data_IF_956493826672
#
_entry.id   IF_956493826672
#
_cell.length_a   1.000
_cell.length_b   1.000
_cell.length_c   1.000
_cell.angle_alpha   90.00
_cell.angle_beta   90.00
_cell.angle_gamma   90.00
#
_symmetry.space_group_name_H-M   'P 1'
#
loop_
_entity.id
_entity.type
_entity.pdbx_description
1 polymer ?
#
# COMPACT_ATOMS: atom_id res chain seq x y z
N UNK A 1 13.06 -21.08 24.05
CA UNK A 1 12.78 -20.98 23.32
C UNK A 1 12.81 -19.39 23.04
N UNK A 2 13.60 -18.72 22.82
CA UNK A 2 13.67 -16.96 22.60
C UNK A 2 12.79 -17.13 21.73
N UNK A 3 11.78 -15.96 21.89
CA UNK A 3 10.61 -15.45 20.73
C UNK A 3 11.56 -14.08 20.50
N UNK A 4 11.58 -14.46 18.96
CA UNK A 4 12.36 -12.96 18.46
C UNK A 4 11.18 -12.03 18.16
N UNK A 5 11.51 -11.29 19.16
CA UNK A 5 10.31 -9.86 18.90
C UNK A 5 10.47 -9.29 17.51
N UNK A 6 9.64 -9.57 16.96
CA UNK A 6 9.79 -9.01 15.03
C UNK A 6 9.94 -7.39 15.80
N UNK A 7 10.74 -6.79 15.41
CA UNK A 7 10.91 -5.50 15.29
C UNK A 7 10.34 -4.05 14.43
N UNK A 8 9.52 -3.36 14.63
CA UNK A 8 8.72 -2.00 14.17
C UNK A 8 9.76 -2.17 12.79
N UNK A 9 8.71 -1.79 11.99
CA UNK A 9 8.41 -1.68 10.00
C UNK A 9 8.61 0.10 10.48
N UNK A 10 8.14 0.91 11.02
CA UNK A 10 8.04 2.16 11.38
C UNK A 10 8.14 2.37 12.87
N UNK A 11 9.11 2.82 13.30
CA UNK A 11 9.33 3.38 14.59
C UNK A 11 9.82 4.91 14.74
N UNK A 12 8.67 5.91 15.65
CA UNK A 12 8.78 7.30 16.18
C UNK A 12 8.64 7.28 17.42
N UNK A 13 9.93 8.19 17.62
CA UNK A 13 9.95 8.74 19.04
C UNK A 13 10.07 10.46 19.02
N UNK A 14 9.20 10.47 19.94
CA UNK A 14 9.17 12.70 19.82
C UNK A 14 9.40 13.21 18.35
N UNK A 15 8.17 12.47 17.65
CA UNK A 15 8.95 13.62 16.30
C UNK A 15 7.80 14.79 16.07
N UNK A 16 8.32 15.71 16.21
CA UNK A 16 7.51 17.07 15.78
C UNK A 16 8.26 17.50 14.38
N UNK A 17 6.69 18.56 13.72
CA UNK A 17 6.88 18.98 12.79
C UNK A 17 6.09 20.51 12.61
N UNK A 18 6.35 21.34 12.07
CA UNK A 18 6.20 23.07 11.98
C UNK A 18 5.72 23.54 10.65
N UNK A 19 5.42 23.97 10.61
CA UNK A 19 4.86 24.98 9.26
C UNK A 19 5.33 26.47 9.26
N UNK A 20 5.48 26.89 8.54
CA UNK A 20 5.85 28.43 8.72
C UNK A 20 4.33 29.32 7.29
N UNK A 21 4.20 29.80 7.86
CA UNK A 21 2.96 30.63 7.20
C UNK A 21 3.53 31.95 7.29
N UNK A 22 4.55 32.82 6.40
CA UNK A 22 5.08 33.85 6.85
C UNK A 22 5.93 33.80 7.83
N UNK A 23 5.88 34.74 8.90
CA UNK A 23 6.29 34.33 10.29
C UNK A 23 5.44 33.53 11.53
N UNK A 24 4.61 33.45 10.71
CA UNK A 24 3.48 32.29 12.12
C UNK A 24 3.93 31.00 11.92
N UNK A 25 4.80 30.32 13.11
CA UNK A 25 4.56 28.88 13.12
C UNK A 25 2.79 28.26 13.13
N UNK A 26 3.11 27.07 12.35
CA UNK A 26 2.05 26.54 12.47
C UNK A 26 2.34 24.80 12.39
N UNK A 27 2.16 24.74 14.03
CA UNK A 27 2.04 23.66 14.50
C UNK A 27 1.62 22.18 13.77
N UNK A 28 2.16 20.77 12.78
CA UNK A 28 1.64 19.91 12.65
C UNK A 28 1.77 19.17 12.85
N UNK A 29 2.73 18.67 13.93
CA UNK A 29 2.80 17.26 14.29
C UNK A 29 3.57 17.61 15.86
N UNK A 30 3.31 16.90 17.38
CA UNK A 30 3.75 17.17 18.02
C UNK A 30 4.22 16.32 19.24
N UNK A 31 5.61 15.73 19.92
CA UNK A 31 5.96 14.55 20.13
C UNK A 31 5.08 13.25 19.83
N UNK A 32 5.21 12.97 18.43
CA UNK A 32 4.61 11.35 18.00
C UNK A 32 5.21 10.08 18.37
N UNK A 33 5.01 9.42 19.06
CA UNK A 33 5.88 8.43 19.54
C UNK A 33 4.58 7.28 18.82
N UNK A 34 5.14 6.16 17.99
CA UNK A 34 4.40 5.35 17.20
C UNK A 34 5.01 4.08 17.00
N UNK A 35 4.73 3.16 17.26
CA UNK A 35 5.36 1.97 16.29
C UNK A 35 3.93 0.88 15.61
N UNK A 36 5.02 0.85 14.10
CA UNK A 36 3.81 -0.28 13.12
C UNK A 36 4.88 -1.67 12.89
N UNK A 37 3.99 -2.74 13.02
CA UNK A 37 4.34 -3.86 12.99
C UNK A 37 4.62 -4.53 11.60
N UNK A 38 5.41 -5.25 11.15
CA UNK A 38 5.12 -5.73 9.92
C UNK A 38 3.90 -6.60 9.58
N UNK A 39 3.22 -6.19 8.37
CA UNK A 39 2.30 -6.98 8.15
C UNK A 39 0.74 -6.22 8.60
N UNK A 40 0.99 -5.19 9.33
CA UNK A 40 -0.16 -4.58 9.89
C UNK A 40 -1.18 -4.06 8.78
N UNK A 41 -2.32 -3.41 9.34
CA UNK A 41 -3.36 -2.99 8.15
C UNK A 41 -3.93 -1.68 9.08
N UNK A 42 -2.91 -0.73 9.32
CA UNK A 42 -3.43 0.38 10.40
C UNK A 42 -3.79 1.66 9.40
N UNK A 43 -4.85 2.03 10.52
CA UNK A 43 -5.41 3.47 9.95
C UNK A 43 -5.28 4.60 11.23
N UNK A 44 -4.74 5.58 10.28
CA UNK A 44 -4.56 7.02 10.89
C UNK A 44 -6.14 7.57 10.80
N UNK A 45 -6.86 7.91 12.14
CA UNK A 45 -8.02 8.33 11.68
C UNK A 45 -8.07 10.25 12.44
N UNK A 46 -8.63 11.05 11.80
CA UNK A 46 -8.20 12.09 12.52
C UNK A 46 -9.28 13.42 11.76
N UNK A 47 -9.56 14.58 11.89
CA UNK A 47 -10.30 15.76 11.41
C UNK A 47 -9.53 16.06 10.38
N UNK A 48 -9.80 16.79 9.31
CA UNK A 48 -8.73 17.26 8.01
C UNK A 48 -8.53 18.48 9.33
N UNK A 49 -6.96 18.53 8.62
CA UNK A 49 -6.07 19.11 9.23
C UNK A 49 -5.19 18.83 10.73
N UNK A 50 -5.89 17.34 11.21
CA UNK A 50 -4.80 16.67 12.75
C UNK A 50 -3.64 16.80 12.14
N UNK A 51 -3.18 16.98 11.00
CA UNK A 51 -1.67 16.36 10.60
C UNK A 51 -1.44 14.92 9.69
N UNK A 52 -2.32 14.03 9.31
CA UNK A 52 -2.02 12.59 9.00
C UNK A 52 -1.41 12.52 7.57
N UNK A 53 -2.06 13.65 6.70
CA UNK A 53 -1.07 13.48 5.23
C UNK A 53 0.83 13.90 5.55
N UNK A 54 0.92 15.13 7.06
CA UNK A 54 1.88 15.02 7.20
C UNK A 54 3.00 13.99 7.78
N UNK A 55 1.87 13.29 8.52
CA UNK A 55 2.85 12.05 9.52
C UNK A 55 2.83 11.06 8.19
N UNK A 56 2.47 10.74 6.85
CA UNK A 56 2.42 9.75 6.12
C UNK A 56 3.64 10.50 5.17
N UNK A 57 3.65 11.91 4.98
CA UNK A 57 4.72 12.21 4.11
C UNK A 57 6.17 12.18 4.79
N UNK A 58 6.21 12.35 5.95
CA UNK A 58 7.31 12.24 6.82
C UNK A 58 7.97 10.55 6.95
N UNK A 59 6.94 9.95 7.32
CA UNK A 59 6.99 7.99 6.69
C UNK A 59 7.42 7.70 5.88
N UNK A 60 7.30 8.63 4.43
CA UNK A 60 7.24 8.37 3.12
C UNK A 60 8.34 9.08 2.73
N UNK A 61 9.16 9.60 3.64
CA UNK A 61 10.23 10.27 3.22
C UNK A 61 10.42 11.16 2.34
N UNK A 62 9.40 11.70 1.96
CA UNK A 62 8.42 13.04 1.17
C UNK A 62 8.85 14.23 1.68
N UNK A 63 8.91 14.33 3.18
CA UNK A 63 9.23 15.67 3.64
C UNK A 63 10.12 14.90 5.32
N UNK A 64 10.44 16.16 5.74
CA UNK A 64 11.49 16.10 6.70
C UNK A 64 10.72 16.43 8.11
N UNK A 65 10.94 16.15 9.47
CA UNK A 65 10.71 16.21 10.80
C UNK A 65 11.85 17.25 10.84
N UNK A 66 11.28 18.05 11.71
CA UNK A 66 12.11 18.75 12.60
C UNK A 66 12.74 18.72 13.24
N UNK A 67 12.10 17.77 14.59
CA UNK A 67 12.43 17.10 15.48
C UNK A 67 12.32 15.64 16.09
N UNK A 68 13.21 15.27 16.45
CA UNK A 68 12.47 14.08 16.83
C UNK A 68 13.26 12.65 16.10
N UNK A 69 13.06 11.03 16.48
CA UNK A 69 13.93 10.16 15.91
C UNK A 69 12.49 9.56 14.93
N UNK A 70 12.94 8.47 13.67
CA UNK A 70 12.02 8.06 12.67
C UNK A 70 12.81 6.87 12.23
N UNK A 71 12.57 5.72 12.16
CA UNK A 71 13.04 5.02 11.50
C UNK A 71 12.32 4.23 11.10
N UNK A 72 12.08 4.03 9.52
CA UNK A 72 11.59 3.17 8.76
C UNK A 72 12.43 1.66 7.48
N UNK A 73 11.43 0.81 8.16
CA UNK A 73 12.06 -0.43 7.79
C UNK A 73 13.38 -0.72 8.22
N UNK A 74 13.81 0.04 9.28
CA UNK A 74 15.09 -0.04 10.06
C UNK A 74 16.42 0.72 9.04
N UNK A 75 15.51 1.97 8.54
CA UNK A 75 16.71 2.94 7.99
C UNK A 75 16.23 4.49 8.95
N UNK A 76 17.26 4.81 9.28
CA UNK A 76 16.55 6.41 9.79
C UNK A 76 16.89 7.26 8.63
N UNK A 77 15.30 7.52 8.09
CA UNK A 77 15.30 8.46 7.54
C UNK A 77 15.55 10.06 7.29
N UNK A 78 15.82 10.73 8.94
CA UNK A 78 16.00 11.59 8.63
C UNK A 78 17.57 12.12 8.26
N UNK A 79 17.99 11.68 8.22
CA UNK A 79 19.84 11.37 7.91
C UNK A 79 19.76 11.02 6.95
N UNK A 80 19.19 10.61 5.83
CA UNK A 80 19.23 10.58 4.48
C UNK A 80 18.98 11.61 3.76
N UNK A 81 20.21 11.74 2.52
CA UNK A 81 20.41 12.79 1.67
C UNK A 81 19.28 12.54 0.56
N UNK A 82 19.11 13.45 -0.66
CA UNK A 82 17.81 13.55 -1.38
C UNK A 82 17.79 12.25 -2.41
N UNK A 83 19.36 12.22 -2.68
CA UNK A 83 19.01 10.71 -3.52
C UNK A 83 18.67 9.59 -2.84
N UNK A 84 19.13 9.70 -1.53
CA UNK A 84 19.27 8.15 -0.50
C UNK A 84 17.43 8.04 -0.87
N UNK A 85 17.08 9.02 -0.13
CA UNK A 85 15.30 9.04 0.03
C UNK A 85 14.59 8.60 -1.14
N UNK A 86 15.32 9.62 -2.53
CA UNK A 86 14.60 9.02 -3.51
C UNK A 86 14.71 7.46 -3.45
N UNK A 87 15.64 6.74 -3.79
CA UNK A 87 16.36 5.39 -4.17
C UNK A 87 15.44 4.44 -2.96
N UNK A 88 15.38 5.05 -1.71
CA UNK A 88 14.39 4.33 -0.51
C UNK A 88 12.75 3.94 -0.88
N UNK A 89 12.36 5.53 -1.36
CA UNK A 89 10.94 5.51 -1.87
C UNK A 89 10.88 4.23 -2.57
N UNK A 90 11.49 4.58 -4.11
CA UNK A 90 11.07 3.80 -4.71
C UNK A 90 11.41 2.24 -4.73
N UNK A 91 12.30 1.54 -3.83
CA UNK A 91 12.16 0.23 -3.65
C UNK A 91 11.35 -0.46 -2.21
N UNK A 92 11.12 0.49 -1.60
CA UNK A 92 10.51 0.16 -0.35
C UNK A 92 9.37 0.80 -0.25
N UNK A 93 8.87 1.76 -0.27
CA UNK A 93 7.39 2.33 -0.39
C UNK A 93 6.22 2.68 -1.64
N UNK A 94 5.05 2.02 -1.28
CA UNK A 94 4.33 2.08 -2.36
C UNK A 94 3.22 3.48 -1.79
N UNK A 95 2.49 4.11 -2.97
CA UNK A 95 2.05 5.42 -2.69
C UNK A 95 0.87 5.32 -3.21
N UNK A 96 -0.13 5.63 -2.40
CA UNK A 96 -1.69 5.65 -3.11
C UNK A 96 -2.37 7.11 -2.58
N UNK A 97 -2.64 7.77 -3.05
CA UNK A 97 -3.04 9.21 -3.09
C UNK A 97 -4.48 9.56 -2.91
N UNK A 98 -5.09 10.71 -2.86
CA UNK A 98 -6.18 11.09 -2.61
C UNK A 98 -6.58 11.15 -4.34
N UNK A 99 -5.66 12.03 -4.94
CA UNK A 99 -6.06 12.46 -6.12
C UNK A 99 -5.43 11.40 -7.36
N UNK A 100 -5.22 10.35 -7.01
CA UNK A 100 -4.82 9.15 -7.59
C UNK A 100 -3.47 9.34 -8.55
N UNK A 101 -2.92 10.66 -8.63
CA UNK A 101 -1.77 11.08 -9.48
C UNK A 101 -1.07 10.28 -10.48
N UNK A 102 -2.04 9.84 -11.46
CA UNK A 102 -1.91 9.13 -12.49
C UNK A 102 -1.32 9.80 -13.53
N UNK A 103 -0.28 9.55 -14.28
CA UNK A 103 0.14 10.05 -15.45
C UNK A 103 -0.78 10.34 -16.57
N UNK A 104 -1.35 10.93 -16.59
CA UNK A 104 -2.56 11.86 -18.02
C UNK A 104 -2.61 10.87 -19.49
N UNK A 105 -1.01 10.78 -19.94
CA UNK A 105 -0.65 10.67 -21.06
C UNK A 105 -0.25 8.99 -21.11
N UNK A 106 -0.07 8.42 -19.63
CA UNK A 106 0.22 6.82 -20.25
C UNK A 106 -1.59 6.07 -19.91
N UNK A 107 -1.66 4.97 -20.80
CA UNK A 107 -2.86 3.99 -20.33
C UNK A 107 -2.49 3.19 -19.10
N UNK A 108 -3.32 2.87 -18.42
CA UNK A 108 -3.69 2.25 -16.82
C UNK A 108 -2.03 0.77 -17.12
N UNK A 109 -1.86 -0.09 -17.52
CA UNK A 109 -1.03 -0.58 -17.79
C UNK A 109 0.52 0.46 -17.79
N UNK A 110 0.83 1.12 -18.42
CA UNK A 110 2.00 1.55 -18.62
C UNK A 110 2.10 2.33 -17.09
N UNK A 111 1.10 3.67 -16.42
CA UNK A 111 1.37 3.80 -15.07
C UNK A 111 1.51 2.86 -14.27
N UNK A 112 1.30 1.77 -14.09
CA UNK A 112 1.52 0.67 -13.08
C UNK A 112 3.10 0.44 -13.57
N UNK A 113 3.52 -0.09 -14.90
CA UNK A 113 4.92 -0.21 -15.64
C UNK A 113 5.77 0.41 -15.61
N UNK A 114 5.74 2.05 -15.14
CA UNK A 114 6.54 3.14 -15.05
C UNK A 114 7.57 2.80 -13.71
N UNK A 115 7.00 2.83 -12.52
CA UNK A 115 7.61 2.23 -11.23
C UNK A 115 8.60 0.98 -11.79
N UNK A 116 8.35 -0.17 -12.27
CA UNK A 116 9.38 -0.97 -12.43
C UNK A 116 10.47 -0.52 -13.40
N UNK A 117 9.94 -0.02 -14.68
CA UNK A 117 11.14 -0.05 -15.62
C UNK A 117 12.20 1.31 -14.43
N UNK A 118 11.86 2.45 -13.93
CA UNK A 118 12.61 3.04 -12.58
C UNK A 118 13.34 2.60 -12.02
N UNK A 119 12.59 0.81 -11.36
CA UNK A 119 13.45 0.43 -10.88
C UNK A 119 14.79 -0.48 -11.40
N UNK A 120 14.86 -0.12 -12.86
CA UNK A 120 15.82 -0.85 -14.05
C UNK A 120 15.27 -2.31 -14.33
N UNK A 121 14.09 -2.41 -14.46
CA UNK A 121 13.47 -3.45 -15.19
C UNK A 121 12.87 -3.57 -16.89
N UNK A 122 13.79 -4.33 -17.34
CA UNK A 122 12.81 -4.33 -18.80
C UNK A 122 11.86 -3.96 -19.14
N UNK A 123 11.04 -3.65 -20.23
CA UNK A 123 9.90 -3.12 -20.44
C UNK A 123 9.38 -3.95 -20.88
N UNK A 124 9.32 -5.23 -21.40
CA UNK A 124 8.99 -6.57 -21.10
C UNK A 124 8.50 -7.06 -19.70
N UNK A 125 9.43 -7.03 -19.11
CA UNK A 125 8.92 -7.57 -17.39
C UNK A 125 7.80 -6.62 -16.69
N UNK A 126 8.57 -5.46 -17.00
CA UNK A 126 7.13 -4.22 -16.59
C UNK A 126 6.56 -4.39 -16.86
N UNK A 127 6.20 -4.59 -18.12
CA UNK A 127 4.57 -4.74 -18.60
C UNK A 127 4.09 -6.04 -18.56
N UNK A 128 4.70 -6.79 -17.88
CA UNK A 128 3.89 -8.71 -17.35
C UNK A 128 3.61 -8.44 -15.92
N UNK A 129 4.02 -7.47 -14.97
CA UNK A 129 4.16 -6.83 -13.46
C UNK A 129 3.14 -6.62 -13.93
N UNK A 130 2.87 -5.47 -14.70
CA UNK A 130 2.05 -4.48 -14.73
C UNK A 130 0.28 -5.01 -14.76
N UNK A 131 0.69 -6.21 -15.58
CA UNK A 131 -0.83 -7.10 -16.25
C UNK A 131 -1.30 -7.78 -15.46
N UNK A 132 -0.13 -8.21 -14.47
CA UNK A 132 -0.39 -9.01 -13.52
C UNK A 132 -1.15 -8.31 -12.48
N UNK A 133 -0.76 -7.09 -11.62
CA UNK A 133 -1.38 -6.55 -10.76
C UNK A 133 -2.81 -5.64 -11.09
N UNK A 134 -3.27 -5.17 -12.92
CA UNK A 134 -4.36 -4.64 -13.21
C UNK A 134 -5.48 -5.88 -13.15
N UNK A 135 -4.71 -7.10 -13.44
CA UNK A 135 -5.59 -8.30 -13.03
C UNK A 135 -6.11 -8.30 -11.89
N UNK A 136 -5.00 -8.24 -10.76
CA UNK A 136 -5.52 -8.45 -8.96
C UNK A 136 -6.06 -7.74 -8.81
N UNK A 137 -6.46 -5.91 -9.06
CA UNK A 137 -7.20 -5.00 -8.61
C UNK A 137 -8.24 -4.99 -9.64
N UNK A 138 -9.03 -6.57 -10.84
CA UNK A 138 -9.90 -6.28 -11.29
C UNK A 138 -9.88 -5.45 -12.85
N UNK A 139 -8.63 -4.87 -12.94
CA UNK A 139 -8.72 -4.04 -14.55
C UNK A 139 -7.94 -4.66 -15.26
N UNK A 140 -8.12 -6.21 -15.70
CA UNK A 140 -7.40 -6.83 -16.67
C UNK A 140 -7.49 -6.32 -18.19
N UNK A 141 -8.85 -6.01 -18.40
CA UNK A 141 -9.62 -5.41 -19.17
C UNK A 141 -9.48 -4.21 -19.65
N UNK A 142 -8.99 -3.62 -18.77
CA UNK A 142 -8.93 -1.82 -19.44
C UNK A 142 -7.51 -1.27 -19.35
N UNK A 143 -6.84 -2.28 -19.27
CA UNK A 143 -4.87 -2.46 -18.91
C UNK A 143 -4.52 -0.79 -20.23
N UNK A 144 -5.11 -1.00 -21.53
CA UNK A 144 -5.37 -0.38 -22.63
C UNK A 144 -5.87 1.65 -22.33
N UNK A 145 -6.60 1.21 -21.41
CA UNK A 145 -7.64 2.72 -21.13
C UNK A 145 -6.33 3.76 -20.46
N UNK A 146 -6.51 5.08 -20.76
CA UNK A 146 -6.12 6.11 -20.19
C UNK A 146 -6.76 6.81 -18.84
N UNK A 147 -6.33 7.48 -18.03
CA UNK A 147 -6.51 8.18 -16.78
C UNK A 147 -8.26 8.59 -16.99
N UNK A 148 -8.44 9.23 -18.35
CA UNK A 148 -9.83 10.22 -18.51
C UNK A 148 -10.26 9.24 -19.24
N UNK A 149 -10.26 7.71 -19.36
CA UNK A 149 -10.97 6.33 -19.92
C UNK A 149 -12.14 6.00 -18.61
N UNK A 150 -11.19 6.32 -17.45
CA UNK A 150 -11.65 5.69 -16.14
C UNK A 150 -12.59 6.41 -15.21
N UNK A 151 -13.28 5.44 -14.58
CA UNK A 151 -13.98 6.28 -13.40
C UNK A 151 -13.24 6.35 -12.26
N UNK A 152 -13.70 7.04 -11.40
CA UNK A 152 -12.68 7.63 -9.96
C UNK A 152 -12.22 6.58 -9.70
N UNK A 153 -12.89 5.45 -9.07
CA UNK A 153 -12.88 4.19 -8.49
C UNK A 153 -12.10 3.07 -9.44
N UNK A 154 -11.76 3.00 -10.22
CA UNK A 154 -10.84 2.79 -12.17
C UNK A 154 -9.77 3.25 -11.50
N UNK A 155 -9.67 4.46 -11.34
CA UNK A 155 -8.31 5.12 -11.36
C UNK A 155 -7.45 4.73 -10.01
N UNK A 156 -8.45 4.89 -9.04
CA UNK A 156 -8.00 4.39 -7.72
C UNK A 156 -7.36 3.15 -7.62
N UNK A 157 -7.89 1.89 -8.16
CA UNK A 157 -7.71 0.58 -8.49
C UNK A 157 -6.31 0.45 -9.29
N UNK A 158 -6.23 1.60 -10.01
CA UNK A 158 -4.91 2.07 -10.94
C UNK A 158 -4.06 2.29 -9.99
N UNK A 159 -3.79 3.47 -9.25
CA UNK A 159 -3.05 3.81 -8.24
C UNK A 159 -2.26 2.74 -7.08
N UNK A 160 -3.59 1.36 -6.80
CA UNK A 160 -2.48 0.78 -6.24
C UNK A 160 -2.48 -0.36 -6.85
N UNK A 161 -2.68 -1.02 -7.90
CA UNK A 161 -1.64 -1.69 -8.72
C UNK A 161 -0.72 -1.13 -9.03
N UNK A 162 -0.61 0.04 -9.16
CA UNK A 162 0.95 0.76 -9.34
C UNK A 162 1.88 0.48 -8.02
N UNK A 163 1.33 0.76 -6.21
CA UNK A 163 1.94 0.82 -5.82
C UNK A 163 2.47 -0.36 -5.26
N UNK A 164 2.17 -1.27 -5.48
CA UNK A 164 1.98 -2.63 -5.53
C UNK A 164 2.82 -3.35 -6.34
N UNK A 165 3.07 -2.77 -7.60
CA UNK A 165 3.85 -3.31 -8.35
C UNK A 165 5.19 -3.19 -8.55
N UNK A 166 5.94 -1.94 -7.70
CA UNK A 166 7.33 -1.52 -7.31
C UNK A 166 7.44 -3.35 -5.98
N UNK A 167 6.63 -3.65 -5.02
CA UNK A 167 6.98 -5.25 -4.39
C UNK A 167 7.46 -4.27 -3.22
N UNK A 168 7.15 -3.13 -3.08
CA UNK A 168 6.91 -2.78 -1.53
C UNK A 168 6.79 -3.78 0.15
N UNK A 169 7.60 -3.07 0.96
CA UNK A 169 7.25 -3.84 1.89
C UNK A 169 6.01 -2.85 2.88
N UNK A 170 5.70 -1.20 2.62
CA UNK A 170 4.85 -0.60 3.25
C UNK A 170 4.30 0.13 1.89
N UNK A 171 2.90 0.43 2.51
CA UNK A 171 2.13 0.96 1.67
C UNK A 171 1.47 1.92 2.42
N UNK A 172 2.01 3.58 1.63
CA UNK A 172 1.18 4.29 2.67
C UNK A 172 -0.14 5.03 1.47
N UNK A 173 -1.21 4.73 2.09
CA UNK A 173 -2.49 5.71 1.39
C UNK A 173 -3.16 6.44 2.25
N UNK A 174 -3.25 8.15 1.53
CA UNK A 174 -3.84 9.40 1.96
C UNK A 174 -4.81 9.02 1.22
N UNK A 175 -5.70 9.46 2.37
CA UNK A 175 -7.23 9.41 1.92
C UNK A 175 -8.16 8.68 0.64
N UNK A 176 -7.45 7.29 0.83
CA UNK A 176 -7.72 6.79 -0.34
C UNK A 176 -9.37 6.57 -1.32
N UNK A 177 -10.23 6.79 -0.16
CA UNK A 177 -11.52 6.79 -0.72
C UNK A 177 -12.46 7.77 -1.05
N UNK A 178 -11.55 9.06 -0.67
CA UNK A 178 -12.21 10.48 -0.27
C UNK A 178 -13.02 10.66 -2.02
N UNK A 179 -12.12 10.59 -2.60
CA UNK A 179 -13.30 11.20 -3.76
C UNK A 179 -13.76 9.85 -4.70
N UNK A 180 -14.47 8.96 -3.77
CA UNK A 180 -15.56 7.40 -4.47
C UNK A 180 -16.67 7.60 -3.60
N UNK A 181 -17.40 7.04 -4.36
CA UNK A 181 -18.84 6.62 -3.57
C UNK A 181 -18.28 5.69 -2.51
N UNK A 182 -19.82 5.24 -1.31
CA UNK A 182 -19.29 4.56 -0.39
C UNK A 182 -19.16 3.37 -0.56
N UNK A 183 -20.21 2.90 -1.67
CA UNK A 183 -20.00 1.08 -2.45
C UNK A 183 -18.08 1.08 -3.06
N UNK A 184 -18.11 2.08 -3.96
CA UNK A 184 -17.35 2.32 -4.64
C UNK A 184 -15.50 1.93 -3.11
N UNK A 185 -15.93 2.82 -2.03
CA UNK A 185 -15.33 3.38 -1.56
C UNK A 185 -14.72 2.09 -0.50
N UNK A 186 -15.55 1.27 0.06
CA UNK A 186 -15.94 -0.40 0.71
C UNK A 186 -15.46 -1.42 0.02
N UNK A 187 -15.73 -1.65 -1.43
CA UNK A 187 -14.83 -2.48 -2.18
C UNK A 187 -12.92 -2.07 -2.43
N UNK A 188 -13.15 -1.06 -2.69
CA UNK A 188 -11.16 -0.81 -2.13
C UNK A 188 -10.93 -1.14 -1.44
N UNK A 189 -11.25 -1.21 -0.08
CA UNK A 189 -10.46 -0.59 1.10
C UNK A 189 -10.60 -2.72 1.38
N UNK A 190 -11.67 -3.27 0.90
CA UNK A 190 -11.82 -4.67 1.04
C UNK A 190 -10.79 -5.52 0.07
N UNK A 191 -10.60 -4.73 -0.72
CA UNK A 191 -9.63 -5.42 -1.70
C UNK A 191 -7.78 -5.26 -1.23
N UNK A 192 -7.80 -3.88 -0.41
CA UNK A 192 -6.45 -3.74 0.25
C UNK A 192 -6.19 -4.23 0.91
N UNK A 193 -7.38 -4.82 1.82
CA UNK A 193 -6.82 -5.68 3.34
C UNK A 193 -6.92 -7.25 2.81
N UNK A 194 -7.77 -7.75 1.74
CA UNK A 194 -7.31 -8.83 1.23
C UNK A 194 -5.70 -9.13 0.60
N UNK A 195 -5.05 -8.28 -0.16
CA UNK A 195 -3.63 -7.89 -0.54
C UNK A 195 -2.99 -7.82 0.57
N UNK A 196 -3.38 -7.16 1.88
CA UNK A 196 -2.39 -6.89 2.64
C UNK A 196 -2.48 -8.36 3.67
N UNK A 197 -3.48 -9.27 3.61
CA UNK A 197 -3.48 -10.20 4.38
C UNK A 197 -2.71 -11.54 3.30
N UNK A 198 -2.95 -11.39 2.37
CA UNK A 198 -2.01 -11.96 1.36
C UNK A 198 -0.78 -11.99 0.85
N UNK A 199 -0.14 -11.22 0.70
CA UNK A 199 1.15 -10.44 0.31
C UNK A 199 2.11 -10.28 1.68
N UNK A 200 1.28 -10.06 2.71
CA UNK A 200 1.78 -9.88 4.03
C UNK A 200 2.44 -8.35 4.15
N UNK A 201 2.49 -7.55 3.24
CA UNK A 201 2.82 -6.30 3.11
C UNK A 201 1.66 -5.28 4.07
N UNK A 202 2.45 -4.62 4.78
CA UNK A 202 2.17 -3.57 5.75
C UNK A 202 1.18 -2.26 5.53
N UNK A 203 0.45 -1.75 5.39
CA UNK A 203 -0.51 -0.78 4.66
C UNK A 203 -1.15 0.39 6.43
N UNK A 204 -0.40 1.60 6.02
CA UNK A 204 -0.73 2.96 6.88
C UNK A 204 -1.75 3.17 6.10
N UNK A 205 -2.92 4.01 6.37
CA UNK A 205 -3.48 4.31 5.97
C UNK A 205 -4.23 5.94 6.57
N UNK A 206 -4.35 6.68 6.06
CA UNK A 206 -5.04 7.94 6.88
C UNK A 206 -6.40 7.98 6.19
N UNK A 207 -7.54 8.12 7.44
CA UNK A 207 -8.76 7.80 6.50
C UNK A 207 -9.82 9.00 7.91
N UNK A 208 -10.43 9.98 7.90
CA UNK A 208 -11.80 10.16 8.21
C UNK A 208 -12.85 9.31 8.00
N UNK A 209 -13.04 8.69 7.21
CA UNK A 209 -14.16 7.50 6.97
C UNK A 209 -14.31 6.66 7.42
N UNK A 210 -15.83 6.61 8.14
CA UNK A 210 -16.45 5.42 9.24
C UNK A 210 -16.02 4.16 8.70
N UNK A 211 -16.05 3.93 7.52
CA UNK A 211 -16.13 2.39 6.77
C UNK A 211 -14.52 1.96 6.58
N UNK A 212 -13.59 2.75 6.36
CA UNK A 212 -12.01 2.59 6.61
C UNK A 212 -11.62 2.28 8.12
N UNK A 213 -12.18 3.03 9.16
CA UNK A 213 -12.08 2.74 10.42
C UNK A 213 -12.50 1.44 10.73
N UNK A 214 -13.43 1.28 9.90
CA UNK A 214 -13.86 -0.55 10.32
C UNK A 214 -13.60 -1.52 9.69
N UNK A 215 -12.51 -1.13 8.91
CA UNK A 215 -11.93 -2.22 8.20
C UNK A 215 -10.70 -2.05 8.74
N UNK A 216 -10.16 -1.57 9.98
CA UNK A 216 -9.05 -1.13 10.36
C UNK A 216 -8.62 -2.31 11.87
N UNK A 217 -7.18 -3.08 11.23
CA UNK A 217 -6.81 -3.82 11.92
C UNK A 217 -6.01 -3.04 13.62
N UNK A 218 -5.70 -2.34 13.08
CA UNK A 218 -5.61 -1.17 14.31
C UNK A 218 -5.89 0.06 13.90
N UNK A 219 -6.36 1.31 15.06
CA UNK A 219 -6.95 2.57 14.57
C UNK A 219 -6.25 3.30 15.74
N UNK A 220 -5.01 4.06 14.97
CA UNK A 220 -4.54 5.36 15.66
C UNK A 220 -4.93 6.67 15.41
N UNK A 221 -5.57 7.37 16.51
CA UNK A 221 -6.41 8.91 16.46
C UNK A 221 -5.46 9.80 16.50
N UNK A 222 -5.30 10.48 15.18
CA UNK A 222 -4.67 11.94 15.60
C UNK A 222 -5.53 12.55 15.44
N UNK A 223 -5.02 13.67 16.89
CA UNK A 223 -6.07 15.04 16.73
C UNK A 223 -4.93 15.87 16.93
N UNK A 224 -5.01 17.53 16.53
CA UNK A 224 -4.32 18.49 16.74
C UNK A 224 -2.62 18.32 16.82
N UNK A 225 -2.39 17.24 15.91
CA UNK A 225 -0.59 16.92 15.64
C UNK A 225 -0.35 15.86 16.89
N UNK A 226 -1.24 15.41 17.50
CA UNK A 226 -0.75 14.50 18.56
C UNK A 226 -1.93 13.11 18.51
N UNK A 227 -1.23 11.71 19.07
CA UNK A 227 -1.76 10.84 19.14
C UNK A 227 -1.98 10.41 20.47
N UNK A 228 -4.01 10.65 20.12
CA UNK A 228 -4.68 11.05 21.39
C UNK A 228 -4.84 9.65 22.27
N UNK A 229 -5.10 8.63 21.09
CA UNK A 229 -5.62 7.23 21.33
C UNK A 229 -5.14 5.85 20.08
N UNK A 230 -4.60 4.90 20.79
CA UNK A 230 -4.78 3.91 19.72
C UNK A 230 -4.91 2.34 20.57
N UNK A 231 -6.05 2.12 19.43
CA UNK A 231 -6.90 1.23 19.69
C UNK A 231 -6.42 -0.60 19.24
N UNK A 232 -5.97 -1.60 19.70
CA UNK A 232 -6.13 -2.97 18.64
C UNK A 232 -7.53 -3.44 18.92
N UNK A 233 -8.36 -2.70 18.37
CA UNK A 233 -9.56 -3.26 17.75
C UNK A 233 -8.81 -4.37 17.00
N UNK A 234 -9.06 -5.87 17.47
CA UNK A 234 -8.64 -6.99 16.36
C UNK A 234 -10.34 -7.21 16.14
N UNK A 235 -11.11 -6.88 14.92
CA UNK A 235 -12.30 -7.76 14.47
C UNK A 235 -12.04 -9.13 14.67
N UNK A 236 -12.21 -10.06 15.22
CA UNK A 236 -12.23 -11.67 15.02
C UNK A 236 -12.35 -11.82 13.77
N UNK A 237 -11.57 -11.40 12.54
CA UNK A 237 -12.17 -12.17 10.74
C UNK A 237 -12.86 -13.68 11.83
N UNK A 238 -13.54 -13.84 10.77
CA UNK A 238 -14.66 -15.15 10.93
C UNK A 238 -13.83 -16.38 10.50
N UNK A 239 -13.59 -16.99 11.45
CA UNK A 239 -12.63 -18.36 11.75
C UNK A 239 -12.58 -19.54 10.56
N UNK A 240 -12.58 -18.97 9.44
CA UNK A 240 -12.85 -19.82 7.97
C UNK A 240 -11.30 -19.60 7.25
N UNK A 241 -10.76 -20.82 6.87
CA UNK A 241 -9.41 -20.92 6.02
C UNK A 241 -8.22 -20.36 6.95
N UNK A 242 -7.77 -20.58 8.00
CA UNK A 242 -5.70 -20.51 7.99
C UNK A 242 -5.76 -21.75 7.99
N UNK A 243 -5.39 -22.35 6.60
CA UNK A 243 -4.18 -23.48 6.22
C UNK A 243 -3.62 -22.43 5.70
N UNK A 244 -2.13 -23.02 6.91
CA UNK A 244 -0.75 -23.01 6.65
C UNK A 244 -0.51 -22.78 4.89
N UNK A 245 0.27 -21.64 4.86
CA UNK A 245 1.13 -21.44 4.28
C UNK A 245 2.22 -20.49 4.54
N UNK A 246 3.68 -20.93 4.51
CA UNK A 246 4.85 -20.12 5.69
C UNK A 246 5.42 -19.13 3.89
N UNK A 247 4.76 -18.90 2.96
CA UNK A 247 4.49 -17.91 2.10
C UNK A 247 5.27 -16.11 2.70
N UNK A 248 4.63 -15.90 3.84
CA UNK A 248 5.24 -14.50 4.23
C UNK A 248 6.61 -14.05 4.55
N UNK A 249 7.44 -15.44 4.67
CA UNK A 249 8.87 -15.10 5.03
C UNK A 249 10.01 -14.87 4.10
N UNK A 250 9.43 -14.98 2.70
CA UNK A 250 10.44 -15.35 1.55
C UNK A 250 9.78 -14.21 0.72
N UNK A 251 11.44 -13.26 0.36
CA UNK A 251 11.91 -12.06 -0.37
C UNK A 251 10.37 -11.78 -1.36
N UNK A 252 10.06 -11.01 -1.42
CA UNK A 252 8.43 -10.22 -2.50
C UNK A 252 9.14 -11.04 -3.69
N UNK A 253 10.55 -10.86 -4.80
CA UNK A 253 10.68 -11.58 -5.60
C UNK A 253 10.52 -12.87 -5.76
N UNK A 254 10.40 -13.86 -4.87
CA UNK A 254 10.40 -15.38 -4.61
C UNK A 254 8.66 -15.37 -4.56
N UNK A 255 8.14 -14.44 -3.70
CA UNK A 255 6.88 -14.74 -3.08
C UNK A 255 5.86 -14.23 -4.81
N UNK A 256 6.20 -13.20 -5.87
CA UNK A 256 5.75 -12.98 -7.12
C UNK A 256 5.91 -13.94 -7.94
N UNK A 257 7.23 -14.76 -7.71
CA UNK A 257 7.62 -16.09 -9.09
C UNK A 257 6.83 -16.91 -8.38
N UNK A 258 6.73 -17.21 -7.10
CA UNK A 258 5.37 -18.31 -6.77
C UNK A 258 4.04 -18.22 -7.02
N UNK A 259 3.35 -16.71 -6.96
CA UNK A 259 2.27 -16.81 -7.54
C UNK A 259 2.15 -16.82 -8.99
N UNK A 260 2.86 -16.13 -10.14
CA UNK A 260 3.11 -16.22 -11.06
C UNK A 260 3.09 -17.51 -12.07
N UNK A 261 3.91 -18.66 -11.24
CA UNK A 261 3.93 -20.40 -11.03
C UNK A 261 2.73 -20.67 -10.86
N UNK A 262 2.38 -20.33 -10.20
CA UNK A 262 1.11 -21.04 -9.16
C UNK A 262 -0.55 -20.77 -10.36
N UNK A 263 -0.23 -19.75 -10.79
CA UNK A 263 -1.74 -19.19 -11.72
C UNK A 263 -0.59 -20.18 -13.49
N UNK A 264 0.20 -20.15 -13.74
CA UNK A 264 0.81 -20.78 -14.69
C UNK A 264 0.35 -22.28 -14.85
N UNK A 265 0.28 -22.60 -13.91
CA UNK A 265 0.05 -24.11 -13.71
C UNK A 265 -1.92 -24.92 -13.50
N UNK A 266 -2.29 -23.31 -13.23
CA UNK A 266 -3.64 -23.56 -13.17
C UNK A 266 -3.90 -23.63 -14.33
N UNK A 267 -3.97 -22.03 -15.40
CA UNK A 267 -4.00 -22.46 -17.00
C UNK A 267 -3.75 -23.56 -17.77
N UNK A 268 -2.43 -24.32 -17.06
CA UNK A 268 -2.14 -25.44 -18.06
C UNK A 268 -3.16 -26.65 -17.90
N UNK A 269 -3.67 -26.58 -16.66
CA UNK A 269 -4.84 -27.67 -16.06
C UNK A 269 -5.84 -27.45 -16.91
N UNK A 270 -6.29 -26.42 -16.76
CA UNK A 270 -7.40 -26.07 -17.63
C UNK A 270 -7.77 -26.16 -19.33
N UNK A 271 -6.65 -26.21 -20.20
CA UNK A 271 -6.33 -25.96 -21.46
C UNK A 271 -6.01 -27.88 -21.74
N UNK A 272 -6.06 -28.88 -20.94
CA UNK A 272 -6.09 -30.38 -21.29
C UNK A 272 -7.19 -30.71 -22.00
N UNK A 273 -7.71 -31.11 -23.51
CA UNK A 273 -9.23 -31.48 -23.38
C UNK A 273 -9.60 -32.39 -22.56
N UNK A 274 -10.96 -32.87 -22.78
CA UNK A 274 -11.10 -34.22 -22.25
C UNK A 274 -10.76 -35.22 -22.72
N UNK A 275 -10.24 -36.26 -22.52
CA UNK A 275 -9.86 -37.90 -23.99
C UNK A 275 -10.92 -38.58 -24.06
N UNK A 276 -11.99 -37.93 -24.01
CA UNK A 276 -13.45 -38.73 -23.63
C UNK A 276 -14.80 -38.44 -24.70
N UNK A 277 -15.15 -37.95 -25.85
CA UNK A 277 -15.99 -37.86 -26.38
C UNK A 277 -15.62 -38.11 -28.42
N UNK A 278 -15.12 -39.43 -28.70
CA UNK A 278 -15.18 -39.43 -29.99
C UNK A 278 -15.09 -41.29 -29.88
N UNK A 279 -16.79 -41.09 -29.53
CA UNK A 279 -16.79 -42.76 -30.28
C UNK A 279 -18.53 -42.29 -30.40
N UNK A 280 -19.14 -43.06 -31.79
CA UNK A 280 -20.41 -43.20 -32.49
C UNK A 280 -20.98 -41.74 -33.26
N UNK A 281 -21.22 -42.60 -34.38
CA UNK A 281 -21.51 -42.06 -35.61
C UNK A 281 -21.03 -41.03 -36.47
#
# INVERSE_FOLDING_TARGET
MVKHQESPIISMRELHKCYWVGTMPFPALHGINLDIMPGEFAVVAGRSGSGKSTLLNIIGALESADNGNIAVLGHDILNMNRDQRTQFRLRNIGFVFQAYNLIRVFTARENVAYVCQLQGKSRKESLDIANHWLHEVELGHLGYRRPDQLSGGQQQRVAVARALASGPRLILADEPTANLDSMTGRHLINLMHELNQRLGTTFLISSHDPDVKRAAGRLIKLADGQIVDSWDEVPKAPQSLASSCPVSQLPFKERLRKLLYQKRKARSNKKRPNPGSDAYW
#
